data_IF_173457314320
#
_entry.id   IF_173457314320
#
_cell.length_a   1.000
_cell.length_b   1.000
_cell.length_c   1.000
_cell.angle_alpha   90.00
_cell.angle_beta   90.00
_cell.angle_gamma   90.00
#
_symmetry.space_group_name_H-M   'P 1'
#
loop_
_entity.id
_entity.type
_entity.pdbx_description
1 polymer ?
#
# COMPACT_ATOMS: atom_id res chain seq x y z
N UNK A 1 2.77 24.62 -14.15
CA UNK A 1 1.97 24.82 -12.93
C UNK A 1 2.57 24.55 -11.87
N UNK A 2 3.13 25.46 -10.94
CA UNK A 2 3.24 25.23 -9.38
C UNK A 2 2.80 25.01 -8.79
N UNK A 3 2.84 24.11 -8.02
CA UNK A 3 1.70 23.62 -7.26
C UNK A 3 2.67 24.48 -5.88
N UNK A 4 2.08 25.21 -5.10
CA UNK A 4 2.85 25.76 -3.83
C UNK A 4 2.16 24.82 -2.50
N UNK A 5 3.48 23.89 -2.37
CA UNK A 5 3.29 22.77 -1.28
C UNK A 5 2.37 23.76 -0.09
N UNK A 6 1.27 23.27 0.12
CA UNK A 6 0.35 23.34 1.67
C UNK A 6 1.53 23.49 2.71
N UNK A 7 1.35 24.57 3.61
CA UNK A 7 1.83 24.44 5.19
C UNK A 7 2.41 23.26 5.61
N UNK A 8 1.15 22.74 5.81
CA UNK A 8 0.75 21.25 6.50
C UNK A 8 1.73 20.11 5.99
N UNK A 9 1.89 20.15 4.62
CA UNK A 9 2.70 19.06 3.44
C UNK A 9 3.93 19.40 3.71
N UNK A 10 4.64 20.35 3.80
CA UNK A 10 5.66 21.27 4.12
C UNK A 10 6.45 20.34 5.35
N UNK A 11 5.36 20.46 6.84
CA UNK A 11 5.66 20.27 7.82
C UNK A 11 5.73 18.73 8.26
N UNK A 12 4.87 17.58 7.31
CA UNK A 12 4.78 16.51 7.40
C UNK A 12 6.38 15.29 6.82
N UNK A 13 6.94 16.58 5.40
CA UNK A 13 7.61 16.12 4.84
C UNK A 13 9.15 16.38 6.24
N UNK A 14 9.65 17.44 6.35
CA UNK A 14 10.43 18.32 7.26
C UNK A 14 10.39 17.47 8.43
N UNK A 15 9.27 16.94 9.38
CA UNK A 15 9.31 16.11 10.38
C UNK A 15 9.47 14.41 9.94
N UNK A 16 9.61 14.04 8.66
CA UNK A 16 9.92 12.19 8.54
C UNK A 16 11.24 12.39 8.77
N UNK A 17 11.61 13.47 7.66
CA UNK A 17 13.15 13.83 7.45
C UNK A 17 13.96 13.59 8.46
N UNK A 18 13.58 15.00 9.64
CA UNK A 18 14.23 14.74 11.03
C UNK A 18 13.95 13.64 11.85
N UNK A 19 13.13 12.44 11.21
CA UNK A 19 13.00 11.59 12.23
C UNK A 19 13.79 10.80 11.52
N UNK A 20 14.10 10.77 10.25
CA UNK A 20 14.84 9.94 9.90
C UNK A 20 16.46 9.94 10.48
N UNK A 21 16.50 10.97 10.08
CA UNK A 21 18.29 12.03 10.39
C UNK A 21 18.10 11.62 11.74
N UNK A 22 17.54 11.77 12.45
CA UNK A 22 17.82 11.47 14.08
C UNK A 22 18.34 10.08 14.39
N UNK A 23 17.45 8.96 13.84
CA UNK A 23 18.13 7.57 13.50
C UNK A 23 19.22 7.23 13.32
N UNK A 24 19.21 7.59 12.13
CA UNK A 24 19.76 6.61 10.83
C UNK A 24 21.32 7.79 11.07
N UNK A 25 21.93 9.04 11.69
CA UNK A 25 22.70 10.03 12.09
C UNK A 25 23.64 9.69 11.10
N UNK A 26 22.94 9.88 9.77
CA UNK A 26 23.61 10.45 8.60
C UNK A 26 24.04 11.88 7.89
N UNK A 27 24.87 11.98 7.07
CA UNK A 27 25.30 13.72 7.07
C UNK A 27 24.12 14.01 5.93
N UNK A 28 23.79 15.05 6.61
CA UNK A 28 22.73 15.97 6.17
C UNK A 28 22.90 16.95 4.26
N UNK A 29 24.19 17.26 5.01
CA UNK A 29 25.01 18.54 3.87
C UNK A 29 25.32 17.31 2.58
N UNK A 30 25.75 16.02 3.29
CA UNK A 30 26.04 15.38 1.43
C UNK A 30 24.82 14.37 0.77
N UNK A 31 23.77 14.10 2.16
CA UNK A 31 23.00 13.25 1.73
C UNK A 31 21.86 13.73 1.41
N UNK A 32 21.15 14.77 2.25
CA UNK A 32 20.23 15.34 3.05
C UNK A 32 18.77 15.28 1.84
N UNK A 33 19.56 15.77 0.62
CA UNK A 33 18.76 16.17 -0.54
C UNK A 33 17.99 15.18 -1.41
N UNK A 34 18.65 13.80 -1.38
CA UNK A 34 18.47 13.04 -2.14
C UNK A 34 17.62 11.76 -1.66
N UNK A 35 17.58 12.00 0.53
CA UNK A 35 16.33 11.45 0.99
C UNK A 35 14.91 12.46 1.21
N UNK A 36 15.87 13.25 1.33
CA UNK A 36 14.26 14.37 0.49
C UNK A 36 13.80 14.07 -0.24
N UNK A 37 13.98 14.09 -1.65
CA UNK A 37 13.74 13.37 -2.81
C UNK A 37 12.57 12.27 -2.63
N UNK A 38 13.18 11.19 -2.15
CA UNK A 38 12.49 10.17 -1.97
C UNK A 38 11.40 10.28 -1.14
N UNK A 39 11.62 10.99 0.31
CA UNK A 39 9.87 11.23 1.05
C UNK A 39 9.37 11.81 0.38
N UNK A 40 9.50 13.10 -0.46
CA UNK A 40 8.83 13.76 -1.37
C UNK A 40 7.78 12.80 -2.43
N UNK A 41 8.52 11.89 -3.37
CA UNK A 41 8.23 11.15 -3.88
C UNK A 41 7.14 10.33 -3.66
N UNK A 42 7.73 9.10 -2.28
CA UNK A 42 6.71 8.61 -1.80
C UNK A 42 5.65 9.33 -1.35
N UNK A 43 5.44 10.23 -0.25
CA UNK A 43 4.32 10.86 -0.18
C UNK A 43 3.23 11.58 -1.26
N UNK A 44 3.55 11.99 -2.09
CA UNK A 44 3.21 12.45 -3.20
C UNK A 44 2.19 11.36 -4.40
N UNK A 45 2.99 9.93 -4.23
CA UNK A 45 1.99 8.77 -4.38
C UNK A 45 0.92 8.14 -3.27
N UNK A 46 1.51 8.58 -2.12
CA UNK A 46 0.44 8.24 -1.08
C UNK A 46 -0.76 8.70 -1.07
N UNK A 47 -1.13 10.30 -1.28
CA UNK A 47 -1.64 11.09 -1.62
C UNK A 47 -2.77 10.84 -2.46
N UNK A 48 -2.41 9.98 -4.03
CA UNK A 48 -3.22 9.88 -4.74
C UNK A 48 -2.99 7.87 -4.53
N UNK A 49 -3.13 7.29 -2.98
CA UNK A 49 -3.61 6.26 -3.34
C UNK A 49 -2.57 4.89 -3.64
N UNK A 50 -1.05 5.10 -3.88
CA UNK A 50 -0.24 4.24 -4.23
C UNK A 50 0.43 4.26 -3.33
N UNK A 51 1.11 2.96 -2.47
CA UNK A 51 1.98 2.86 -1.55
C UNK A 51 2.99 2.15 -2.15
N UNK A 52 2.89 1.94 -3.21
CA UNK A 52 4.72 1.02 -4.15
C UNK A 52 4.74 1.89 -5.22
N UNK A 53 5.62 1.84 -5.65
CA UNK A 53 6.36 3.33 -6.77
C UNK A 53 7.42 2.61 -7.43
N UNK A 54 6.87 2.17 -8.47
CA UNK A 54 7.68 2.01 -9.64
C UNK A 54 8.89 3.16 -10.04
N UNK A 55 10.26 3.12 -9.46
CA UNK A 55 11.34 3.44 -9.58
C UNK A 55 11.95 3.91 -10.97
N UNK A 56 11.60 3.08 -12.39
CA UNK A 56 11.54 3.49 -13.52
C UNK A 56 10.59 4.18 -14.27
N UNK A 57 9.41 4.31 -13.36
CA UNK A 57 8.41 5.30 -13.81
C UNK A 57 8.58 6.60 -14.56
N UNK A 58 8.58 6.67 -15.91
CA UNK A 58 9.16 8.02 -16.79
C UNK A 58 7.76 9.48 -15.64
N UNK A 59 7.02 8.63 -15.41
CA UNK A 59 5.89 10.14 -15.20
C UNK A 59 6.67 10.63 -13.45
N UNK A 60 7.59 9.69 -13.02
CA UNK A 60 8.24 10.62 -11.90
C UNK A 60 9.08 11.76 -12.46
N UNK A 61 8.64 12.93 -12.91
CA UNK A 61 9.44 14.01 -13.55
C UNK A 61 8.61 14.99 -12.62
N UNK A 62 9.61 14.96 -11.25
CA UNK A 62 10.02 16.07 -10.72
C UNK A 62 11.16 17.06 -10.68
N UNK A 63 10.30 18.28 -11.37
CA UNK A 63 11.14 19.51 -11.88
C UNK A 63 12.84 19.44 -10.43
N UNK A 64 12.50 19.32 -9.29
CA UNK A 64 13.61 19.60 -8.59
C UNK A 64 14.02 18.48 -7.98
N UNK A 65 14.30 17.15 -8.49
CA UNK A 65 14.93 16.22 -8.10
C UNK A 65 16.45 16.00 -8.37
N UNK A 66 17.32 15.77 -7.09
CA UNK A 66 19.16 15.93 -7.41
C UNK A 66 19.30 14.73 -8.69
N UNK A 67 20.38 15.22 -9.75
CA UNK A 67 20.59 14.34 -10.96
C UNK A 67 20.78 13.39 -10.38
N UNK A 68 20.44 11.88 -11.53
CA UNK A 68 20.43 10.53 -11.46
C UNK A 68 19.82 9.87 -10.56
N UNK A 69 18.23 10.57 -10.58
CA UNK A 69 16.98 9.55 -9.96
C UNK A 69 16.99 8.21 -11.12
N UNK A 70 16.79 7.49 -11.25
CA UNK A 70 16.23 6.47 -9.43
C UNK A 70 17.72 5.90 -8.84
N UNK A 71 18.99 5.50 -9.59
CA UNK A 71 19.99 4.88 -9.64
C UNK A 71 21.03 5.54 -8.19
N UNK A 72 21.38 6.79 -8.45
CA UNK A 72 22.02 7.36 -7.33
C UNK A 72 21.40 7.51 -5.94
N UNK A 73 19.78 7.87 -6.25
CA UNK A 73 19.02 8.17 -4.97
C UNK A 73 19.03 7.01 -4.13
N UNK A 74 19.28 5.26 -5.24
CA UNK A 74 18.77 4.00 -4.31
C UNK A 74 20.52 3.97 -3.84
N UNK A 75 21.05 4.43 -4.26
CA UNK A 75 22.69 3.96 -4.21
C UNK A 75 23.20 4.78 -2.96
N UNK A 76 22.66 6.16 -2.73
CA UNK A 76 22.52 6.76 -1.29
C UNK A 76 21.57 6.23 -0.23
N UNK A 77 20.65 5.82 -0.94
CA UNK A 77 20.13 5.46 0.03
C UNK A 77 20.84 3.67 0.79
N UNK A 78 21.10 3.21 0.21
CA UNK A 78 21.85 1.80 0.47
C UNK A 78 22.92 2.43 1.21
N UNK A 79 23.73 2.71 0.84
CA UNK A 79 25.08 3.49 1.30
C UNK A 79 24.89 3.93 3.20
N UNK A 80 24.02 4.58 3.28
CA UNK A 80 23.15 5.13 4.61
C UNK A 80 22.73 4.35 5.67
N UNK A 81 22.41 3.12 4.85
CA UNK A 81 21.68 2.08 5.55
C UNK A 81 19.96 2.19 5.76
N UNK A 82 19.27 2.98 4.48
CA UNK A 82 18.29 3.94 4.88
C UNK A 82 17.16 2.46 3.69
N UNK A 83 17.82 1.60 3.09
CA UNK A 83 17.48 0.35 2.47
C UNK A 83 17.96 -1.04 2.79
N UNK A 84 17.40 -2.02 2.71
CA UNK A 84 18.41 -3.28 3.13
C UNK A 84 18.93 -3.98 4.35
N UNK A 85 18.23 -2.97 5.43
CA UNK A 85 18.79 -3.22 6.90
C UNK A 85 17.67 -3.37 7.59
N UNK A 86 17.48 -3.70 8.71
CA UNK A 86 16.55 -4.54 9.33
C UNK A 86 15.36 -3.43 10.49
N UNK A 87 15.74 -2.39 10.41
CA UNK A 87 15.02 -1.01 10.53
C UNK A 87 14.38 -0.11 9.54
N UNK A 88 15.42 -0.12 8.30
CA UNK A 88 14.80 0.85 6.78
C UNK A 88 13.47 1.43 7.35
N UNK A 89 13.67 2.25 6.80
CA UNK A 89 12.36 3.08 6.79
C UNK A 89 11.86 3.21 5.52
N UNK A 90 12.41 2.75 4.41
CA UNK A 90 12.11 2.09 2.73
C UNK A 90 12.58 0.92 2.86
N UNK A 91 11.94 0.35 1.48
CA UNK A 91 12.12 -1.19 0.95
C UNK A 91 12.04 -1.29 0.05
N UNK A 92 12.96 -1.60 -0.58
CA UNK A 92 13.41 -1.54 -2.45
C UNK A 92 12.89 -3.11 -3.34
N UNK A 93 12.44 -3.20 -3.60
CA UNK A 93 12.57 -4.90 -4.17
C UNK A 93 11.47 -4.96 -5.45
N UNK A 94 12.78 -5.73 -6.36
CA UNK A 94 12.63 -5.34 -8.13
C UNK A 94 11.63 -4.19 -8.67
N UNK A 95 12.78 -3.37 -8.26
CA UNK A 95 12.70 -1.87 -8.63
C UNK A 95 11.54 -1.09 -8.09
N UNK A 96 10.62 -1.95 -7.41
CA UNK A 96 9.61 -1.07 -6.31
C UNK A 96 10.09 -0.45 -5.32
N UNK A 97 9.35 0.63 -4.87
CA UNK A 97 10.12 1.75 -3.46
C UNK A 97 9.39 1.74 -3.25
N UNK A 98 8.55 1.57 -1.59
CA UNK A 98 8.10 1.98 -0.77
C UNK A 98 8.20 2.08 0.50
N UNK A 99 7.54 2.73 1.64
CA UNK A 99 7.69 2.83 3.14
C UNK A 99 7.84 1.65 3.38
N UNK A 100 8.35 1.38 4.30
CA UNK A 100 8.44 0.10 5.26
C UNK A 100 7.34 -0.28 6.38
N UNK A 101 6.72 0.61 6.35
CA UNK A 101 4.93 0.55 7.27
C UNK A 101 4.12 0.16 6.18
N UNK A 102 4.24 0.43 4.79
CA UNK A 102 2.97 -0.20 4.03
C UNK A 102 3.19 -1.69 3.17
N UNK A 103 5.10 -1.77 2.79
CA UNK A 103 5.02 -3.30 2.92
C UNK A 103 4.94 -4.09 3.93
N UNK A 104 4.82 -3.73 5.20
CA UNK A 104 4.87 -4.79 6.41
C UNK A 104 3.09 -5.23 6.59
N UNK A 105 2.58 -3.86 6.42
CA UNK A 105 0.74 -3.66 6.32
C UNK A 105 0.48 -4.89 4.94
N UNK A 106 1.36 -4.78 3.86
CA UNK A 106 0.38 -5.58 2.64
C UNK A 106 0.44 -6.63 3.10
N UNK A 107 2.21 -7.18 3.48
CA UNK A 107 2.46 -8.86 4.22
C UNK A 107 1.58 -8.98 5.00
N UNK A 108 1.30 -8.93 5.89
CA UNK A 108 0.21 -8.76 6.94
C UNK A 108 -1.44 -9.60 5.84
N UNK A 109 -1.55 -8.41 5.37
CA UNK A 109 -2.53 -8.35 4.68
C UNK A 109 -2.71 -9.74 4.04
N UNK A 110 -1.58 -10.12 3.29
CA UNK A 110 -1.18 -11.34 2.41
C UNK A 110 -1.67 -12.22 3.37
N UNK A 111 -0.90 -12.39 4.02
CA UNK A 111 -0.76 -13.44 5.01
C UNK A 111 -2.31 -13.82 5.52
N UNK A 112 -3.02 -12.59 5.88
CA UNK A 112 -4.18 -12.91 6.58
C UNK A 112 -4.67 -13.97 5.55
N UNK A 113 -4.81 -13.69 4.83
CA UNK A 113 -5.73 -13.87 3.04
C UNK A 113 -5.04 -15.32 2.66
N UNK A 114 -3.70 -15.72 2.69
CA UNK A 114 -3.12 -16.80 2.79
C UNK A 114 -3.88 -18.10 3.74
N UNK A 115 -4.22 -17.82 5.05
CA UNK A 115 -4.49 -18.73 5.55
C UNK A 115 -5.70 -18.23 6.06
N UNK A 116 -6.78 -17.71 5.16
CA UNK A 116 -8.08 -18.27 4.69
C UNK A 116 -8.41 -19.13 3.74
N UNK A 117 -7.60 -18.87 2.34
CA UNK A 117 -7.84 -19.59 1.29
C UNK A 117 -7.62 -21.06 1.87
N UNK A 118 -8.64 -21.87 1.62
CA UNK A 118 -8.61 -23.35 1.34
C UNK A 118 -7.83 -23.65 0.60
N UNK A 119 -6.27 -24.03 -0.06
CA UNK A 119 -6.22 -24.56 -1.12
C UNK A 119 -6.61 -25.90 -1.87
N UNK A 120 -7.58 -26.52 -1.07
CA UNK A 120 -8.02 -27.35 -2.05
C UNK A 120 -9.64 -27.39 -2.66
N UNK A 121 -9.82 -26.15 -2.06
CA UNK A 121 -11.62 -25.30 -2.63
C UNK A 121 -11.11 -24.27 -3.47
N UNK A 122 -10.86 -23.82 -4.30
CA UNK A 122 -10.29 -23.00 -5.57
C UNK A 122 -11.15 -23.28 -6.15
N UNK A 123 -11.85 -21.40 -6.21
CA UNK A 123 -12.49 -20.72 -7.00
C UNK A 123 -13.93 -21.48 -8.09
N UNK A 124 -14.91 -21.45 -7.92
CA UNK A 124 -15.44 -21.15 -8.64
C UNK A 124 -16.40 -20.25 -8.22
N UNK A 125 -15.80 -19.29 -9.72
CA UNK A 125 -16.56 -17.60 -9.46
C UNK A 125 -18.17 -18.17 -10.09
N UNK A 126 -18.81 -17.90 -9.75
CA UNK A 126 -20.58 -18.06 -9.44
C UNK A 126 -20.83 -16.42 -10.41
N UNK A 127 -21.30 -16.71 -11.18
CA UNK A 127 -21.85 -15.49 -12.03
C UNK A 127 -23.38 -15.79 -11.69
N UNK A 128 -23.64 -14.47 -10.81
CA UNK A 128 -25.00 -14.86 -10.20
C UNK A 128 -26.15 -13.63 -10.99
N UNK A 129 -27.14 -14.07 -11.63
CA UNK A 129 -27.96 -13.49 -12.47
C UNK A 129 -29.48 -13.32 -11.49
N UNK A 130 -29.76 -14.00 -10.75
CA UNK A 130 -31.00 -14.74 -10.20
C UNK A 130 -31.70 -14.02 -8.79
N UNK A 131 -32.94 -14.13 -8.24
CA UNK A 131 -32.97 -13.36 -7.15
C UNK A 131 -33.12 -14.18 -5.60
N UNK A 132 -32.41 -14.98 -5.76
CA UNK A 132 -31.99 -15.94 -4.57
C UNK A 132 -30.57 -15.80 -4.35
N UNK A 133 -29.74 -14.23 -4.19
CA UNK A 133 -28.62 -14.09 -3.81
C UNK A 133 -28.12 -14.70 -2.64
N UNK A 134 -29.23 -14.60 -1.29
CA UNK A 134 -28.91 -14.72 -0.22
C UNK A 134 -28.56 -16.62 0.26
N UNK A 135 -29.52 -17.21 -0.28
CA UNK A 135 -28.97 -18.81 0.30
C UNK A 135 -27.49 -19.05 -0.79
N UNK A 136 -27.34 -18.88 -1.68
CA UNK A 136 -26.57 -19.11 -3.13
C UNK A 136 -25.17 -18.40 -2.09
N UNK A 137 -25.14 -17.48 -1.66
CA UNK A 137 -24.36 -16.70 -0.60
C UNK A 137 -23.89 -17.77 -0.06
N UNK A 138 -24.74 -17.99 1.19
CA UNK A 138 -24.80 -19.08 2.52
C UNK A 138 -24.29 -20.00 1.97
N UNK A 139 -24.56 -20.97 0.82
CA UNK A 139 -24.09 -22.11 0.67
C UNK A 139 -22.28 -22.00 -0.18
N UNK A 140 -22.40 -21.02 -0.44
CA UNK A 140 -20.61 -20.45 -0.89
C UNK A 140 -20.12 -20.66 1.20
N UNK A 141 -20.19 -20.10 1.90
CA UNK A 141 -19.77 -19.79 3.17
C UNK A 141 -19.47 -20.90 3.87
N UNK A 142 -20.35 -22.12 3.42
CA UNK A 142 -20.33 -23.53 4.17
C UNK A 142 -19.29 -24.03 3.61
N UNK A 143 -18.41 -23.71 2.57
CA UNK A 143 -17.37 -24.51 1.72
C UNK A 143 -16.28 -23.57 1.80
N UNK A 144 -15.97 -22.13 1.91
CA UNK A 144 -14.84 -21.10 1.48
C UNK A 144 -15.08 -20.12 2.56
N UNK A 145 -14.17 -20.00 3.40
CA UNK A 145 -13.50 -19.17 4.52
C UNK A 145 -12.94 -17.94 3.71
N UNK A 146 -13.13 -17.62 2.45
CA UNK A 146 -12.88 -15.95 2.14
C UNK A 146 -14.10 -15.94 0.78
N UNK A 147 -14.98 -15.03 0.88
CA UNK A 147 -15.85 -14.10 -0.11
C UNK A 147 -15.23 -12.83 -0.68
N UNK A 148 -15.09 -12.75 -2.05
CA UNK A 148 -15.06 -11.76 -2.31
C UNK A 148 -16.24 -11.15 -3.22
N UNK A 149 -16.80 -10.31 -2.65
CA UNK A 149 -18.14 -9.45 -3.51
C UNK A 149 -17.83 -8.62 -4.60
N UNK A 150 -17.78 -8.86 -5.83
CA UNK A 150 -17.62 -7.90 -6.43
C UNK A 150 -18.98 -6.70 -7.08
N UNK A 151 -18.86 -5.93 -7.70
CA UNK A 151 -20.45 -4.82 -8.28
C UNK A 151 -19.68 -3.37 -8.25
N UNK A 152 -20.36 -2.68 -9.04
CA UNK A 152 -20.41 -1.14 -9.29
C UNK A 152 -21.18 -0.59 -7.78
N UNK A 153 -20.84 0.76 -7.83
CA UNK A 153 -21.67 1.54 -6.79
C UNK A 153 -23.59 1.12 -7.04
N UNK A 154 -24.19 1.19 -6.01
CA UNK A 154 -25.32 1.42 -5.71
C UNK A 154 -26.03 -0.65 -5.96
N UNK A 155 -25.09 -1.64 -6.59
CA UNK A 155 -25.47 -2.64 -6.86
C UNK A 155 -25.88 -3.46 -5.17
N UNK A 156 -26.29 -3.14 -4.52
CA UNK A 156 -26.87 -3.25 -2.88
C UNK A 156 -25.97 -4.79 -2.25
N UNK A 157 -24.28 -4.13 -2.45
CA UNK A 157 -23.44 -4.87 -1.40
C UNK A 157 -23.65 -5.01 -0.34
N UNK A 158 -23.41 -3.96 0.25
CA UNK A 158 -23.92 -3.36 1.75
C UNK A 158 -25.12 -4.03 2.62
N UNK A 159 -26.33 -3.93 2.17
CA UNK A 159 -27.46 -4.81 1.88
C UNK A 159 -27.36 -6.07 2.37
N UNK A 160 -26.54 -6.74 1.14
CA UNK A 160 -26.04 -7.91 1.13
C UNK A 160 -25.32 -8.62 2.75
N UNK A 161 -24.01 -7.37 2.82
CA UNK A 161 -23.31 -8.42 4.18
C UNK A 161 -23.75 -8.20 5.27
N UNK A 162 -25.24 -6.71 5.36
CA UNK A 162 -26.28 -6.55 6.31
C UNK A 162 -26.73 -8.23 7.07
N UNK A 163 -27.66 -8.37 5.45
CA UNK A 163 -28.74 -9.63 5.89
C UNK A 163 -27.68 -10.63 6.04
N UNK A 164 -26.79 -11.07 5.54
CA UNK A 164 -25.72 -12.20 5.60
C UNK A 164 -25.88 -12.28 7.21
N UNK A 165 -25.05 -11.03 8.09
CA UNK A 165 -24.90 -10.76 8.92
C UNK A 165 -25.86 -10.90 10.31
N UNK A 166 -27.26 -10.63 10.14
CA UNK A 166 -28.24 -10.84 10.95
C UNK A 166 -28.58 -12.03 10.87
N UNK A 167 -28.74 -12.76 9.53
CA UNK A 167 -28.75 -14.52 9.47
C UNK A 167 -28.16 -15.32 10.43
N UNK A 168 -26.17 -14.77 10.65
CA UNK A 168 -26.21 -15.21 12.00
C UNK A 168 -26.17 -15.29 12.84
N UNK A 169 -26.43 -13.94 13.26
CA UNK A 169 -26.99 -13.63 14.64
C UNK A 169 -28.10 -14.19 15.47
N UNK A 170 -29.30 -14.60 14.25
CA UNK A 170 -30.05 -15.28 14.57
C UNK A 170 -30.28 -16.74 14.78
N UNK A 171 -29.29 -17.43 14.75
CA UNK A 171 -28.21 -18.90 14.62
C UNK A 171 -28.37 -19.39 16.15
N UNK A 172 -27.84 -18.39 17.11
CA UNK A 172 -27.83 -18.34 18.68
C UNK A 172 -28.73 -17.98 19.52
#
# INVERSE_FOLDING_TARGET
MTKTTTGIEKFQYEHIFNLILGIFKFSEKKYGNFVKDVIRILLEFEKNGETIIDVDNSLIIFELLEDGWPNKHIDVLKNIGLIDSLHSPFVLENRKLSLSKWSKKIERVINLFLKKIDTNNLMNSIIYEDDNKIDQIKNIFKYSNLVFLQGGPGTGKTTLIINLKLIQLNRY
#
